data_IF_249522113228
#
_entry.id   IF_249522113228
#
_cell.length_a   1.000
_cell.length_b   1.000
_cell.length_c   1.000
_cell.angle_alpha   90.00
_cell.angle_beta   90.00
_cell.angle_gamma   90.00
#
_symmetry.space_group_name_H-M   'P 1'
#
loop_
_entity.id
_entity.type
_entity.pdbx_description
1 polymer ?
#
# COMPACT_ATOMS: atom_id res chain seq x y z
N UNK A 1 30.17 -39.52 23.68
CA UNK A 1 31.10 -41.04 23.26
C UNK A 1 30.28 -41.19 22.25
N UNK A 2 31.52 -41.27 21.13
CA UNK A 2 31.47 -41.81 19.92
C UNK A 2 30.78 -43.31 19.62
N UNK A 3 29.70 -43.44 19.40
CA UNK A 3 29.40 -44.54 19.12
C UNK A 3 30.38 -46.14 18.64
N UNK A 4 30.53 -47.42 18.87
CA UNK A 4 31.71 -48.26 18.61
C UNK A 4 31.40 -48.41 16.76
N UNK A 5 29.76 -48.31 16.40
CA UNK A 5 30.08 -48.15 14.82
C UNK A 5 30.92 -47.52 13.83
N UNK A 6 31.33 -46.05 15.03
CA UNK A 6 31.85 -45.30 14.11
C UNK A 6 33.21 -45.40 14.43
N UNK A 7 33.37 -46.23 15.13
CA UNK A 7 35.65 -46.20 15.43
C UNK A 7 35.64 -47.30 14.06
N UNK A 8 36.59 -46.46 13.76
CA UNK A 8 37.93 -46.99 12.05
C UNK A 8 38.20 -48.18 12.71
N UNK A 9 38.27 -49.45 12.52
CA UNK A 9 39.06 -50.89 12.85
C UNK A 9 40.79 -50.04 12.73
N UNK A 10 41.39 -50.71 13.93
CA UNK A 10 42.94 -50.65 14.24
C UNK A 10 43.93 -51.28 12.96
N UNK A 11 42.59 -52.29 12.12
CA UNK A 11 44.00 -52.10 11.05
C UNK A 11 43.55 -51.78 9.33
N UNK A 12 42.89 -50.56 9.27
CA UNK A 12 42.43 -49.48 8.40
C UNK A 12 43.42 -48.98 8.30
N UNK A 13 44.44 -49.60 7.53
CA UNK A 13 45.80 -48.68 6.78
C UNK A 13 44.73 -48.11 5.56
N UNK A 14 44.73 -46.49 5.70
CA UNK A 14 44.30 -45.99 4.10
C UNK A 14 45.35 -46.47 3.23
N UNK A 15 45.19 -47.51 2.40
CA UNK A 15 45.61 -47.77 1.40
C UNK A 15 45.38 -46.97 -0.05
N UNK A 16 46.17 -45.95 -0.16
CA UNK A 16 46.55 -44.62 -0.84
C UNK A 16 46.45 -45.74 -2.62
N UNK A 17 46.19 -47.20 -2.68
CA UNK A 17 46.74 -47.52 -3.97
C UNK A 17 44.92 -48.43 -3.72
N UNK A 18 44.18 -48.80 -2.84
CA UNK A 18 43.24 -49.36 -3.04
C UNK A 18 43.61 -50.94 -3.94
N UNK A 19 44.07 -51.60 -3.70
CA UNK A 19 45.37 -53.20 -3.77
C UNK A 19 45.53 -52.92 -5.07
N UNK A 20 45.81 -51.83 -5.80
CA UNK A 20 46.56 -51.73 -7.24
C UNK A 20 48.29 -51.96 -6.88
N UNK A 21 48.55 -52.24 -7.81
CA UNK A 21 50.20 -51.96 -8.03
C UNK A 21 50.69 -50.46 -8.05
N UNK A 22 51.43 -50.21 -7.74
CA UNK A 22 51.67 -48.37 -8.06
C UNK A 22 51.48 -47.95 -9.16
N UNK A 23 52.37 -49.02 -10.35
CA UNK A 23 52.56 -48.44 -11.33
C UNK A 23 50.74 -48.12 -12.33
N UNK A 24 50.14 -49.43 -11.97
CA UNK A 24 48.58 -49.35 -12.26
C UNK A 24 47.94 -48.05 -11.43
N UNK A 25 48.07 -48.03 -10.30
CA UNK A 25 47.98 -46.80 -9.28
C UNK A 25 47.78 -45.72 -9.78
N UNK A 26 49.44 -45.31 -10.47
CA UNK A 26 49.46 -44.05 -11.24
C UNK A 26 49.11 -43.60 -12.59
N UNK A 27 48.71 -44.57 -13.01
CA UNK A 27 48.09 -44.28 -14.28
C UNK A 27 46.83 -44.12 -14.66
N UNK A 28 46.35 -44.80 -13.41
CA UNK A 28 44.43 -44.94 -13.04
C UNK A 28 44.33 -43.56 -12.66
N UNK A 29 45.25 -42.94 -12.10
CA UNK A 29 45.00 -41.18 -11.57
C UNK A 29 44.74 -40.46 -12.45
N UNK A 30 46.19 -40.87 -13.66
CA UNK A 30 46.20 -39.77 -14.57
C UNK A 30 44.95 -39.89 -15.46
N UNK A 31 44.78 -40.88 -15.49
CA UNK A 31 43.83 -41.13 -16.79
C UNK A 31 42.22 -40.47 -15.98
N UNK A 32 42.14 -40.66 -14.37
CA UNK A 32 40.58 -40.25 -13.86
C UNK A 32 41.29 -38.37 -14.01
N UNK A 33 42.43 -38.06 -13.53
CA UNK A 33 42.45 -36.36 -13.81
C UNK A 33 42.59 -35.90 -14.95
N UNK A 34 43.13 -36.72 -16.10
CA UNK A 34 42.67 -35.78 -17.51
C UNK A 34 40.84 -36.24 -18.31
N UNK A 35 40.35 -37.46 -17.50
CA UNK A 35 39.33 -37.39 -17.33
C UNK A 35 38.19 -36.37 -16.97
N UNK A 36 38.57 -35.93 -15.66
CA UNK A 36 37.76 -35.10 -14.92
C UNK A 36 37.88 -33.59 -15.54
N UNK A 37 39.75 -33.36 -15.79
CA UNK A 37 39.65 -31.98 -16.66
C UNK A 37 39.17 -31.84 -18.12
N UNK A 38 39.00 -33.19 -18.60
CA UNK A 38 38.13 -33.38 -19.87
C UNK A 38 36.48 -33.01 -19.64
N UNK A 39 35.88 -33.01 -18.85
CA UNK A 39 34.80 -32.89 -18.32
C UNK A 39 34.21 -31.55 -18.03
N UNK A 40 35.19 -30.88 -17.27
CA UNK A 40 34.93 -29.60 -16.73
C UNK A 40 35.80 -28.54 -18.34
N UNK A 41 36.11 -28.93 -18.96
CA UNK A 41 36.44 -28.48 -20.01
C UNK A 41 34.72 -28.31 -20.79
N UNK A 42 34.12 -29.54 -20.76
CA UNK A 42 32.78 -30.08 -21.49
C UNK A 42 31.86 -28.89 -20.58
N UNK A 43 31.96 -29.29 -19.53
CA UNK A 43 30.63 -28.59 -18.73
C UNK A 43 31.20 -27.08 -18.86
N UNK A 44 32.14 -26.62 -19.19
CA UNK A 44 32.44 -24.91 -19.16
C UNK A 44 31.51 -24.53 -20.86
N UNK A 45 31.90 -25.41 -22.16
CA UNK A 45 31.55 -25.02 -23.23
C UNK A 45 29.61 -25.18 -22.87
N UNK A 46 29.49 -26.32 -22.23
CA UNK A 46 27.96 -26.42 -22.34
C UNK A 46 27.40 -24.91 -21.90
N UNK A 47 27.74 -24.45 -20.88
CA UNK A 47 27.71 -23.23 -20.06
C UNK A 47 27.53 -22.01 -21.17
N UNK A 48 29.15 -21.77 -21.63
CA UNK A 48 29.31 -20.84 -22.54
C UNK A 48 28.38 -20.75 -23.88
N UNK A 49 27.46 -22.01 -24.57
CA UNK A 49 26.65 -22.43 -25.04
C UNK A 49 25.24 -21.67 -24.59
N UNK A 50 24.95 -22.53 -23.39
CA UNK A 50 23.79 -21.67 -22.41
C UNK A 50 23.51 -20.84 -22.38
N UNK A 51 24.83 -19.54 -22.16
CA UNK A 51 25.03 -18.21 -22.07
C UNK A 51 24.59 -17.80 -22.61
N UNK A 52 25.45 -18.16 -23.95
CA UNK A 52 24.90 -17.58 -25.79
C UNK A 52 23.49 -17.54 -26.39
N UNK A 53 23.25 -18.76 -25.85
CA UNK A 53 21.70 -18.66 -26.39
C UNK A 53 20.37 -18.29 -25.44
N UNK A 54 20.60 -17.67 -24.36
CA UNK A 54 20.10 -17.00 -23.34
C UNK A 54 19.98 -15.19 -23.71
N UNK A 55 21.19 -14.98 -24.28
CA UNK A 55 21.31 -14.02 -24.77
C UNK A 55 20.93 -13.63 -26.22
N UNK A 56 21.22 -14.75 -27.10
CA UNK A 56 20.93 -14.43 -28.02
C UNK A 56 18.96 -14.74 -28.23
N UNK A 57 18.15 -15.17 -27.20
CA UNK A 57 16.96 -15.12 -27.45
C UNK A 57 16.42 -14.01 -26.89
N UNK A 58 17.18 -13.13 -26.11
CA UNK A 58 16.98 -12.07 -25.29
C UNK A 58 16.96 -10.82 -26.28
N UNK A 59 18.28 -11.13 -27.41
CA UNK A 59 18.52 -9.72 -28.08
C UNK A 59 17.47 -10.29 -29.20
N UNK A 60 17.00 -11.24 -29.56
CA UNK A 60 15.84 -11.90 -30.52
C UNK A 60 14.59 -10.93 -30.48
N UNK A 61 14.16 -11.11 -28.84
CA UNK A 61 12.83 -10.38 -28.61
C UNK A 61 12.94 -9.16 -28.41
N UNK A 62 14.10 -8.64 -27.88
CA UNK A 62 14.16 -6.60 -28.20
C UNK A 62 14.20 -6.55 -29.70
N UNK A 63 14.80 -6.88 -30.37
CA UNK A 63 14.75 -6.84 -32.03
C UNK A 63 13.05 -6.94 -32.77
N UNK A 64 13.05 -8.05 -32.43
CA UNK A 64 11.12 -8.17 -32.54
C UNK A 64 10.30 -6.60 -31.98
N UNK A 65 10.20 -6.85 -30.50
CA UNK A 65 9.81 -5.79 -29.74
C UNK A 65 9.75 -4.21 -30.83
N UNK A 66 11.66 -3.78 -31.08
CA UNK A 66 11.65 -2.87 -31.87
C UNK A 66 10.88 -2.83 -32.73
N UNK A 67 10.79 -4.00 -34.00
CA UNK A 67 10.11 -4.09 -35.24
C UNK A 67 9.04 -3.66 -34.92
N UNK A 68 8.49 -4.36 -34.04
CA UNK A 68 6.68 -3.86 -33.64
C UNK A 68 6.09 -2.91 -33.51
N UNK A 69 6.90 -1.85 -32.81
CA UNK A 69 6.79 -0.79 -32.02
C UNK A 69 7.38 0.10 -33.62
N UNK A 70 8.39 0.00 -34.32
CA UNK A 70 8.74 0.90 -35.28
C UNK A 70 7.43 0.72 -36.55
N UNK A 71 6.54 -0.44 -36.78
CA UNK A 71 5.28 -1.02 -37.07
C UNK A 71 4.08 -0.22 -36.71
N UNK A 72 4.48 1.10 -35.97
CA UNK A 72 3.14 1.63 -35.23
C UNK A 72 3.95 3.19 -35.19
N UNK A 73 4.81 3.95 -35.92
CA UNK A 73 5.38 5.16 -35.66
C UNK A 73 4.60 5.69 -36.60
N UNK A 74 3.48 6.65 -36.28
CA UNK A 74 2.84 7.57 -37.04
C UNK A 74 1.23 7.64 -36.40
N UNK A 75 0.96 6.81 -35.40
CA UNK A 75 -0.11 7.05 -34.68
C UNK A 75 0.27 8.18 -33.56
N UNK A 76 -0.17 9.23 -33.58
CA UNK A 76 0.43 10.78 -32.79
C UNK A 76 0.74 10.32 -31.32
N UNK A 77 2.07 8.76 -30.67
CA UNK A 77 2.59 9.23 -29.94
C UNK A 77 3.97 8.81 -29.72
N UNK A 78 4.49 9.79 -28.63
CA UNK A 78 6.11 9.70 -28.91
C UNK A 78 7.11 8.61 -28.54
N UNK A 79 6.76 7.77 -29.12
CA UNK A 79 7.06 6.56 -28.95
C UNK A 79 7.19 5.71 -27.40
N UNK A 80 7.24 6.02 -26.44
CA UNK A 80 6.74 5.88 -25.03
C UNK A 80 5.69 4.94 -24.73
N UNK A 81 4.35 4.83 -25.52
CA UNK A 81 2.93 5.04 -24.88
C UNK A 81 2.49 3.16 -25.83
N UNK A 82 3.55 2.93 -26.89
CA UNK A 82 3.42 1.50 -27.79
C UNK A 82 3.51 -0.05 -26.83
N UNK A 83 2.61 -0.44 -26.24
CA UNK A 83 2.54 -2.00 -25.64
C UNK A 83 2.12 -2.94 -26.46
N UNK A 84 2.51 -3.80 -26.48
CA UNK A 84 2.48 -5.26 -27.04
C UNK A 84 0.97 -5.86 -26.64
N UNK A 85 -0.19 -5.68 -27.09
CA UNK A 85 -1.39 -6.36 -26.45
C UNK A 85 -1.54 -7.78 -26.06
N UNK A 86 -0.97 -8.11 -27.05
CA UNK A 86 -0.87 -9.81 -27.10
C UNK A 86 0.16 -10.14 -26.29
N UNK A 87 1.37 -9.80 -25.79
CA UNK A 87 2.16 -10.01 -25.25
C UNK A 87 1.90 -9.76 -23.64
N UNK A 88 0.88 -8.62 -23.25
CA UNK A 88 0.26 -8.38 -22.10
C UNK A 88 -0.80 -8.77 -21.54
N UNK A 89 -1.35 -9.74 -22.89
CA UNK A 89 -2.88 -10.56 -22.47
C UNK A 89 -3.90 -9.78 -22.22
N UNK A 90 -3.95 -8.42 -23.19
CA UNK A 90 -4.65 -7.05 -23.24
C UNK A 90 -5.85 -7.23 -24.52
N UNK A 91 -7.09 -7.70 -24.00
CA UNK A 91 -8.26 -7.38 -25.18
C UNK A 91 -8.54 -5.91 -25.24
N UNK A 92 -8.19 -5.15 -24.24
CA UNK A 92 -8.43 -3.36 -24.62
C UNK A 92 -7.27 -3.10 -24.05
N UNK A 93 -6.99 -1.59 -24.23
CA UNK A 93 -6.08 -0.70 -23.87
C UNK A 93 -5.58 -0.83 -22.63
N UNK A 94 -4.93 -0.48 -21.93
CA UNK A 94 -4.29 -0.11 -20.31
C UNK A 94 -4.46 1.09 -20.00
N UNK A 95 -5.42 2.27 -21.00
CA UNK A 95 -5.77 3.71 -21.33
C UNK A 95 -6.83 3.30 -19.60
N UNK A 96 -6.35 3.77 -18.80
CA UNK A 96 -7.18 4.78 -17.59
C UNK A 96 -8.32 5.70 -18.28
N UNK A 97 -9.63 5.11 -18.16
CA UNK A 97 -10.83 5.50 -19.13
C UNK A 97 -11.04 7.07 -18.36
N UNK A 98 -10.24 8.19 -18.40
CA UNK A 98 -9.79 9.62 -17.85
C UNK A 98 -11.17 10.40 -19.04
N UNK A 99 -11.93 9.73 -19.86
CA UNK A 99 -13.10 10.68 -20.24
C UNK A 99 -13.79 10.38 -19.22
N UNK A 100 -13.85 9.70 -19.00
CA UNK A 100 -15.06 9.49 -18.10
C UNK A 100 -15.59 10.45 -16.90
N UNK A 101 -16.71 11.25 -16.98
CA UNK A 101 -16.87 12.48 -15.98
C UNK A 101 -16.97 11.60 -14.62
N UNK A 102 -17.23 10.20 -14.72
CA UNK A 102 -17.97 9.57 -13.22
C UNK A 102 -16.21 9.58 -12.29
N UNK A 103 -15.17 8.97 -12.82
CA UNK A 103 -14.52 9.36 -12.35
C UNK A 103 -13.54 10.81 -11.57
N UNK A 104 -13.53 11.41 -12.36
CA UNK A 104 -13.17 13.08 -12.12
C UNK A 104 -14.34 12.98 -11.19
N UNK A 105 -15.94 12.98 -10.73
CA UNK A 105 -16.47 13.51 -9.75
C UNK A 105 -16.36 12.78 -8.98
N UNK A 106 -15.40 11.08 -8.98
CA UNK A 106 -15.53 10.79 -7.37
C UNK A 106 -14.16 11.36 -6.79
N UNK A 107 -13.05 11.72 -7.24
CA UNK A 107 -12.33 12.64 -7.27
C UNK A 107 -12.14 13.70 -6.67
N UNK A 108 -12.96 14.67 -7.24
CA UNK A 108 -13.71 15.80 -6.72
C UNK A 108 -14.65 15.68 -5.10
N UNK A 109 -15.25 14.72 -5.13
CA UNK A 109 -15.88 14.35 -4.04
C UNK A 109 -15.13 13.96 -2.63
N UNK A 110 -13.80 13.10 -3.14
CA UNK A 110 -12.77 12.71 -2.33
C UNK A 110 -12.12 13.61 -1.34
N UNK A 111 -11.75 14.59 -2.18
CA UNK A 111 -11.13 16.26 -2.24
C UNK A 111 -12.18 16.80 -1.18
N UNK A 112 -13.28 16.98 -1.80
CA UNK A 112 -14.66 17.58 -1.07
C UNK A 112 -14.77 17.61 0.26
N UNK A 113 -14.56 16.16 0.69
CA UNK A 113 -14.92 15.56 2.26
C UNK A 113 -13.90 15.97 2.71
N UNK A 114 -12.70 15.84 2.78
CA UNK A 114 -11.59 17.13 4.08
C UNK A 114 -11.63 18.20 4.17
N UNK A 115 -12.09 18.98 2.74
CA UNK A 115 -12.23 20.79 2.68
C UNK A 115 -13.21 21.10 3.61
N UNK A 116 -14.58 20.38 3.79
CA UNK A 116 -15.99 20.42 4.30
C UNK A 116 -15.80 20.24 5.11
N UNK A 117 -15.43 19.58 6.28
CA UNK A 117 -15.39 19.22 7.41
C UNK A 117 -14.13 20.32 8.50
N UNK A 118 -13.38 20.35 7.94
CA UNK A 118 -12.09 21.51 8.41
C UNK A 118 -12.60 22.82 8.19
N UNK A 119 -13.27 22.96 6.94
CA UNK A 119 -13.85 24.51 7.10
C UNK A 119 -15.33 24.38 7.88
N UNK A 120 -16.09 23.73 7.81
CA UNK A 120 -17.39 23.56 9.14
C UNK A 120 -16.69 23.94 10.54
N UNK A 121 -15.69 23.05 10.42
CA UNK A 121 -14.97 22.82 12.00
C UNK A 121 -14.32 24.09 12.48
N UNK A 122 -13.34 24.82 11.69
CA UNK A 122 -12.67 26.07 11.37
C UNK A 122 -13.92 27.25 12.00
N UNK A 123 -14.79 27.40 11.16
CA UNK A 123 -16.15 28.28 11.34
C UNK A 123 -16.46 28.08 12.14
N UNK A 124 -17.08 26.64 12.73
CA UNK A 124 -17.63 26.56 14.15
C UNK A 124 -16.67 27.07 15.27
N UNK A 125 -15.50 27.11 15.32
CA UNK A 125 -14.40 27.27 16.05
C UNK A 125 -13.99 28.86 16.22
N UNK A 126 -14.50 29.61 15.19
CA UNK A 126 -13.91 31.13 15.11
C UNK A 126 -15.38 31.98 15.55
N UNK A 127 -16.43 31.46 14.70
CA UNK A 127 -18.06 31.93 14.37
C UNK A 127 -18.82 31.29 15.42
N UNK A 128 -18.96 30.15 15.75
CA UNK A 128 -19.83 29.61 16.40
C UNK A 128 -21.58 29.48 15.30
N UNK A 129 -21.03 29.29 14.16
CA UNK A 129 -22.41 29.21 13.27
C UNK A 129 -23.10 28.06 13.42
N UNK A 130 -22.50 26.89 14.27
CA UNK A 130 -23.28 25.59 13.96
C UNK A 130 -24.16 25.66 15.58
N UNK A 131 -23.05 25.69 16.34
CA UNK A 131 -23.93 26.23 17.82
C UNK A 131 -24.98 27.14 17.40
N UNK A 132 -24.87 28.51 17.21
CA UNK A 132 -25.70 29.50 17.16
C UNK A 132 -27.02 28.81 16.15
N UNK A 133 -26.93 28.12 14.99
CA UNK A 133 -27.97 27.28 14.28
C UNK A 133 -28.70 26.31 15.60
N UNK A 134 -28.34 25.47 16.26
CA UNK A 134 -29.16 24.87 17.65
C UNK A 134 -29.28 25.31 18.83
N UNK A 135 -29.51 26.85 18.51
CA UNK A 135 -29.73 27.40 19.90
C UNK A 135 -29.00 27.96 20.62
N UNK A 136 -27.75 27.69 20.59
CA UNK A 136 -26.50 27.54 21.76
C UNK A 136 -26.53 26.53 22.16
N UNK A 137 -26.73 25.32 21.92
CA UNK A 137 -26.50 23.80 22.37
C UNK A 137 -25.50 23.45 21.56
N UNK A 138 -24.26 23.22 22.23
CA UNK A 138 -22.79 23.08 21.39
C UNK A 138 -23.18 21.36 20.98
N UNK A 139 -23.73 20.51 21.96
CA UNK A 139 -23.68 19.35 21.77
C UNK A 139 -24.19 18.76 20.24
N UNK A 140 -25.78 19.50 20.33
CA UNK A 140 -26.57 18.96 19.28
C UNK A 140 -25.90 19.54 18.16
N UNK A 141 -24.96 20.64 17.91
CA UNK A 141 -24.65 21.42 16.69
C UNK A 141 -23.21 20.48 16.38
N UNK A 142 -22.61 19.47 17.41
CA UNK A 142 -21.49 18.96 16.84
C UNK A 142 -22.35 17.33 16.64
N UNK A 143 -23.12 16.81 16.86
CA UNK A 143 -23.75 15.39 16.80
C UNK A 143 -24.80 16.27 15.34
N UNK A 144 -25.22 16.86 14.89
CA UNK A 144 -25.24 17.22 13.94
C UNK A 144 -24.47 17.40 12.77
N UNK A 145 -23.31 18.42 12.97
CA UNK A 145 -21.91 17.59 12.13
C UNK A 145 -21.95 16.72 11.81
N UNK A 146 -21.72 15.89 12.84
CA UNK A 146 -21.08 14.31 12.90
C UNK A 146 -22.64 13.14 11.98
N UNK A 147 -23.09 13.62 11.82
CA UNK A 147 -24.58 13.11 11.46
C UNK A 147 -23.94 13.21 9.49
N UNK A 148 -24.08 14.89 8.96
CA UNK A 148 -23.50 15.41 7.74
C UNK A 148 -22.57 15.06 7.50
N UNK A 149 -21.30 14.95 8.59
CA UNK A 149 -19.98 14.33 8.06
C UNK A 149 -20.23 13.06 7.46
N UNK A 150 -21.18 11.81 8.08
CA UNK A 150 -20.83 10.46 8.17
C UNK A 150 -22.19 10.41 6.49
N UNK A 151 -23.08 10.99 6.64
CA UNK A 151 -23.42 11.02 5.42
C UNK A 151 -22.74 11.27 4.36
N UNK A 152 -22.59 12.31 4.70
CA UNK A 152 -21.27 12.78 2.89
C UNK A 152 -20.45 11.59 2.60
N UNK A 153 -19.89 11.11 3.47
CA UNK A 153 -19.09 9.80 3.59
C UNK A 153 -20.00 8.99 2.93
N UNK A 154 -20.83 8.53 3.04
CA UNK A 154 -21.24 7.86 2.56
C UNK A 154 -21.79 7.75 1.17
N UNK A 155 -21.90 8.93 0.56
CA UNK A 155 -22.28 9.47 -0.45
C UNK A 155 -21.12 9.46 -1.26
N UNK A 156 -19.77 10.03 -0.84
CA UNK A 156 -18.90 9.59 -1.70
C UNK A 156 -18.20 8.65 -1.90
N UNK A 157 -18.45 7.19 -0.37
CA UNK A 157 -18.45 6.09 -0.90
C UNK A 157 -18.74 5.22 -2.20
N UNK A 158 -20.04 5.53 -2.38
CA UNK A 158 -21.65 5.35 -3.39
C UNK A 158 -20.94 5.91 -4.45
N UNK A 159 -20.34 6.85 -4.66
CA UNK A 159 -19.49 8.01 -5.76
C UNK A 159 -18.75 7.00 -6.11
N UNK A 160 -17.35 6.77 -5.32
CA UNK A 160 -16.45 6.09 -5.53
C UNK A 160 -16.51 4.59 -6.19
N UNK A 161 -17.33 4.05 -5.48
CA UNK A 161 -17.82 2.80 -5.63
C UNK A 161 -18.26 2.25 -7.40
N UNK A 162 -19.18 3.66 -8.10
CA UNK A 162 -20.26 3.71 -9.05
C UNK A 162 -18.97 3.95 -10.17
N UNK A 163 -18.14 5.51 -9.81
CA UNK A 163 -16.34 5.66 -10.49
C UNK A 163 -16.13 4.36 -11.11
N UNK A 164 -16.15 2.95 -9.91
CA UNK A 164 -14.69 2.12 -10.28
C UNK A 164 -15.07 1.02 -10.77
N UNK A 165 -16.99 0.81 -11.04
CA UNK A 165 -17.88 0.01 -11.61
C UNK A 165 -17.27 0.01 -13.32
N UNK A 166 -17.38 1.38 -13.78
CA UNK A 166 -16.78 1.74 -15.24
C UNK A 166 -15.99 1.95 -15.52
N UNK A 167 -14.27 1.40 -15.04
CA UNK A 167 -13.39 1.73 -14.92
C UNK A 167 -13.05 0.23 -15.45
N UNK A 168 -11.94 0.04 -16.29
CA UNK A 168 -11.58 -1.54 -16.71
C UNK A 168 -11.11 -1.92 -15.82
N UNK A 169 -10.97 -3.28 -15.95
CA UNK A 169 -9.98 -4.35 -14.71
C UNK A 169 -9.31 -4.70 -15.27
N UNK A 170 -7.84 -4.86 -14.76
CA UNK A 170 -6.57 -5.28 -15.43
C UNK A 170 -6.38 -6.86 -14.66
N UNK A 171 -6.07 -7.62 -15.73
CA UNK A 171 -5.40 -8.69 -15.05
C UNK A 171 -4.70 -9.73 -13.98
N UNK A 172 -3.51 -8.43 -13.72
CA UNK A 172 -2.76 -8.88 -12.80
C UNK A 172 -3.59 -8.31 -11.42
N UNK A 173 -4.63 -7.69 -11.13
CA UNK A 173 -5.92 -7.38 -9.90
C UNK A 173 -6.39 -8.23 -9.96
N UNK A 174 -6.90 -8.83 -10.90
CA UNK A 174 -8.23 -9.80 -11.01
C UNK A 174 -7.97 -11.56 -10.40
N UNK A 175 -6.86 -11.46 -10.06
CA UNK A 175 -6.51 -13.02 -9.35
C UNK A 175 -6.72 -13.16 -8.26
N UNK A 176 -6.45 -14.29 -7.26
CA UNK A 176 -6.72 -14.83 -5.94
C UNK A 176 -5.77 -13.94 -4.71
N UNK A 177 -5.06 -13.21 -5.08
CA UNK A 177 -3.74 -12.81 -4.03
C UNK A 177 -4.28 -11.32 -3.92
N UNK A 178 -5.03 -10.98 -5.27
CA UNK A 178 -5.64 -9.96 -4.82
C UNK A 178 -6.51 -9.37 -3.87
N UNK A 179 -7.11 -10.69 -4.16
CA UNK A 179 -8.47 -10.40 -3.25
C UNK A 179 -8.35 -10.76 -1.71
N UNK A 180 -7.21 -11.82 -1.65
CA UNK A 180 -6.75 -12.50 -0.45
C UNK A 180 -5.93 -10.97 0.29
N UNK A 181 -5.26 -9.97 -0.38
CA UNK A 181 -4.48 -8.50 0.03
C UNK A 181 -5.51 -8.20 0.28
N UNK A 182 -6.92 -7.46 -0.42
CA UNK A 182 -8.23 -6.52 -0.11
C UNK A 182 -8.27 -6.76 1.06
N UNK A 183 -9.09 -8.51 1.38
CA UNK A 183 -9.42 -8.93 2.83
C UNK A 183 -8.72 -8.40 4.01
N UNK A 184 -6.98 -8.78 3.84
CA UNK A 184 -5.67 -7.89 4.72
C UNK A 184 -6.32 -6.90 4.98
N UNK A 185 -6.71 -5.51 4.50
CA UNK A 185 -6.53 -4.28 4.10
C UNK A 185 -7.73 -3.88 4.60
N UNK A 186 -9.53 -4.75 4.50
CA UNK A 186 -10.29 -4.13 4.57
C UNK A 186 -10.42 -4.42 6.18
N UNK A 187 -9.62 -5.92 7.03
CA UNK A 187 -9.91 -6.21 8.26
C UNK A 187 -9.29 -5.03 8.93
N UNK A 188 -7.69 -4.81 8.31
CA UNK A 188 -6.75 -4.15 9.74
C UNK A 188 -7.19 -2.17 9.30
N UNK A 189 -8.11 -1.66 8.14
CA UNK A 189 -8.87 -0.61 7.91
C UNK A 189 -9.47 -0.20 9.04
N UNK A 190 -10.79 -1.41 8.82
CA UNK A 190 -11.88 -1.18 9.79
C UNK A 190 -11.39 -1.20 11.27
N UNK A 191 -10.43 -2.52 11.34
CA UNK A 191 -10.13 -2.28 13.19
C UNK A 191 -9.31 -0.91 13.28
N UNK A 192 -8.86 -0.42 12.63
CA UNK A 192 -8.15 1.07 13.02
C UNK A 192 -9.02 2.27 13.03
N UNK A 193 -10.45 2.01 12.27
CA UNK A 193 -11.24 3.00 11.71
C UNK A 193 -12.12 3.03 13.43
N UNK A 194 -12.62 1.46 13.52
CA UNK A 194 -14.07 1.53 14.72
C UNK A 194 -13.17 1.50 16.37
N UNK A 195 -11.83 0.92 16.13
CA UNK A 195 -11.30 1.10 17.46
C UNK A 195 -10.73 2.37 17.67
N UNK A 196 -10.59 3.44 16.80
CA UNK A 196 -10.42 4.49 16.93
C UNK A 196 -11.72 5.27 17.20
N UNK A 197 -12.72 5.05 16.55
CA UNK A 197 -14.09 5.96 17.15
C UNK A 197 -14.59 5.36 18.07
N UNK A 198 -14.19 3.58 18.71
CA UNK A 198 -14.56 3.71 19.92
C UNK A 198 -13.52 4.54 21.04
N UNK A 199 -12.36 4.51 20.98
CA UNK A 199 -11.31 5.70 21.69
C UNK A 199 -11.86 6.89 21.90
N UNK A 200 -11.86 7.50 21.10
CA UNK A 200 -12.33 8.74 21.11
C UNK A 200 -14.20 9.48 21.24
N UNK A 201 -14.80 8.13 20.89
CA UNK A 201 -16.50 8.55 20.86
C UNK A 201 -16.84 9.36 19.99
N UNK A 202 -18.26 9.65 19.43
CA UNK A 202 -18.72 10.16 18.47
C UNK A 202 -17.76 12.19 18.60
N UNK A 203 -18.27 12.50 20.05
CA UNK A 203 -18.02 14.28 19.43
C UNK A 203 -16.11 13.95 19.54
N UNK A 204 -15.10 13.07 19.93
CA UNK A 204 -14.09 13.52 19.78
C UNK A 204 -13.58 13.05 18.38
N UNK A 205 -14.43 12.26 17.84
CA UNK A 205 -14.24 11.30 16.16
C UNK A 205 -14.28 12.62 15.10
N UNK A 206 -15.38 13.08 15.44
CA UNK A 206 -16.53 14.64 14.41
C UNK A 206 -16.39 15.67 15.02
N UNK A 207 -14.79 16.49 15.62
CA UNK A 207 -14.39 17.58 15.93
C UNK A 207 -15.43 18.13 17.09
N UNK A 208 -15.60 17.68 18.15
CA UNK A 208 -16.06 18.50 19.28
C UNK A 208 -15.60 18.99 19.82
N UNK A 209 -13.91 19.31 19.80
CA UNK A 209 -13.14 20.05 20.26
C UNK A 209 -13.34 21.41 19.86
N UNK A 210 -13.29 21.85 18.61
CA UNK A 210 -13.96 23.04 17.78
C UNK A 210 -14.94 23.73 18.34
N UNK A 211 -16.22 22.69 19.02
CA UNK A 211 -17.49 23.10 19.95
C UNK A 211 -16.80 23.62 21.02
N UNK A 212 -15.68 23.38 21.83
CA UNK A 212 -15.63 23.28 23.03
C UNK A 212 -15.55 22.17 23.60
N UNK A 213 -16.07 20.67 23.24
CA UNK A 213 -15.61 20.02 24.03
C UNK A 213 -14.83 18.78 23.75
N UNK A 214 -14.06 19.24 25.06
CA UNK A 214 -12.35 18.82 25.18
C UNK A 214 -12.55 17.35 25.66
N UNK A 215 -11.72 16.60 24.84
CA UNK A 215 -11.44 15.20 26.04
C UNK A 215 -10.58 15.88 27.17
N UNK A 216 -10.42 14.98 28.30
CA UNK A 216 -9.54 15.62 29.45
C UNK A 216 -8.61 14.97 29.08
N UNK A 217 -8.33 13.99 28.39
CA UNK A 217 -6.70 13.61 28.57
C UNK A 217 -6.74 12.79 27.14
N UNK A 218 -5.25 13.06 26.12
CA UNK A 218 -5.33 12.96 24.56
C UNK A 218 -4.77 11.41 24.66
N UNK A 219 -6.10 10.66 23.95
CA UNK A 219 -5.82 8.97 24.00
C UNK A 219 -4.37 8.23 23.45
N UNK A 220 -4.01 7.79 24.10
CA UNK A 220 -2.36 6.88 23.59
C UNK A 220 -2.96 5.29 23.24
N UNK A 221 -3.63 5.25 24.07
CA UNK A 221 -3.93 3.76 23.69
C UNK A 221 -4.20 3.14 22.29
N UNK A 222 -4.57 1.55 21.90
CA UNK A 222 -4.83 1.54 20.47
C UNK A 222 -6.05 1.94 20.25
N UNK A 223 -5.93 2.48 18.85
CA UNK A 223 -4.75 2.34 17.92
C UNK A 223 -4.06 3.44 17.59
N UNK A 224 -4.33 4.29 18.78
CA UNK A 224 -3.21 5.91 19.20
C UNK A 224 -1.80 5.21 19.14
N UNK A 225 -1.27 4.16 19.64
CA UNK A 225 -0.50 3.66 20.30
C UNK A 225 0.51 3.39 19.14
N UNK A 226 0.19 3.21 17.96
CA UNK A 226 0.19 2.28 16.39
C UNK A 226 0.59 3.45 15.56
N UNK A 227 -0.12 4.24 15.22
CA UNK A 227 -0.27 5.89 14.37
C UNK A 227 -1.00 6.85 15.19
N UNK A 228 -0.86 7.88 14.57
CA UNK A 228 -1.38 9.11 15.63
C UNK A 228 -3.00 9.34 14.56
N UNK A 229 -2.83 9.23 13.42
CA UNK A 229 -4.09 9.05 12.23
C UNK A 229 -4.61 8.00 12.15
N UNK A 230 -5.39 6.95 12.73
CA UNK A 230 -5.37 5.63 12.58
C UNK A 230 -6.59 5.45 11.55
N UNK A 231 -7.54 6.67 12.17
CA UNK A 231 -8.86 6.85 11.24
C UNK A 231 -8.54 7.20 9.43
N UNK A 232 -7.57 7.65 9.47
CA UNK A 232 -7.21 8.52 8.48
C UNK A 232 -6.67 7.62 7.24
N UNK A 233 -5.36 6.67 8.08
CA UNK A 233 -4.84 5.82 7.52
C UNK A 233 -5.66 4.06 7.34
N UNK A 234 -6.58 4.03 8.11
CA UNK A 234 -7.40 2.94 8.37
C UNK A 234 -8.21 3.40 7.07
N UNK A 235 -9.03 4.29 6.63
CA UNK A 235 -9.79 4.80 5.70
C UNK A 235 -9.02 4.53 4.29
N UNK A 236 -8.09 5.09 4.10
CA UNK A 236 -7.20 4.82 3.18
C UNK A 236 -7.10 2.83 2.65
N UNK A 237 -6.49 2.30 3.27
CA UNK A 237 -6.33 1.04 3.70
C UNK A 237 -7.95 0.44 2.94
N UNK A 238 -9.09 1.09 3.38
CA UNK A 238 -10.14 0.50 3.15
C UNK A 238 -10.55 0.89 1.48
N UNK A 239 -10.26 2.04 0.75
CA UNK A 239 -9.97 2.77 -0.31
C UNK A 239 -9.28 1.70 -1.33
N UNK A 240 -8.24 1.56 -0.72
CA UNK A 240 -7.22 0.25 -1.19
C UNK A 240 -7.81 -1.05 -1.21
N UNK A 241 -7.75 -1.58 -0.21
CA UNK A 241 -9.08 -3.08 -0.36
C UNK A 241 -10.22 -3.24 -1.58
N UNK A 242 -10.89 -1.59 -1.11
CA UNK A 242 -11.83 -1.57 -2.62
C UNK A 242 -11.32 -1.67 -3.95
N UNK A 243 -10.52 -1.02 -4.50
CA UNK A 243 -9.76 -0.71 -5.31
C UNK A 243 -8.78 -2.22 -5.87
N UNK A 244 -8.14 -3.14 -4.87
CA UNK A 244 -8.10 -4.44 -5.10
C UNK A 244 -9.08 -5.56 -5.92
N UNK A 245 -10.18 -5.39 -4.93
CA UNK A 245 -10.93 -6.21 -4.85
C UNK A 245 -11.85 -6.33 -5.94
N UNK A 246 -12.16 -4.94 -6.24
CA UNK A 246 -13.32 -4.79 -7.82
C UNK A 246 -11.71 -5.11 -8.95
N UNK A 247 -10.52 -4.79 -8.47
CA UNK A 247 -9.22 -5.14 -9.96
C UNK A 247 -9.33 -4.01 -10.55
N UNK A 248 -9.33 -2.79 -10.14
CA UNK A 248 -9.66 -1.27 -10.57
C UNK A 248 -8.20 -0.65 -10.86
N UNK A 249 -7.34 -0.60 -11.61
CA UNK A 249 -6.22 0.26 -11.53
C UNK A 249 -6.27 1.82 -10.98
N UNK A 250 -7.35 2.31 -11.73
CA UNK A 250 -8.56 3.73 -11.58
C UNK A 250 -8.88 3.82 -9.71
N UNK A 251 -8.95 2.76 -9.10
CA UNK A 251 -8.98 2.89 -7.98
C UNK A 251 -7.89 2.95 -6.96
N UNK A 252 -6.39 2.35 -7.00
CA UNK A 252 -5.28 2.48 -6.79
C UNK A 252 -4.93 3.98 -6.99
N UNK A 253 -5.49 4.79 -8.19
CA UNK A 253 -4.74 6.17 -7.80
C UNK A 253 -5.60 6.98 -7.16
N UNK A 254 -7.18 6.66 -7.25
CA UNK A 254 -7.72 7.16 -6.10
C UNK A 254 -7.64 7.38 -4.95
N UNK A 255 -6.99 5.89 -4.81
CA UNK A 255 -6.29 5.96 -3.30
C UNK A 255 -5.10 6.77 -3.00
N UNK A 256 -4.29 6.58 -3.70
CA UNK A 256 -3.41 7.88 -3.63
C UNK A 256 -3.54 9.59 -3.28
N UNK A 257 -5.10 9.33 -4.15
CA UNK A 257 -5.22 10.86 -3.80
C UNK A 257 -5.85 10.91 -2.40
N UNK A 258 -6.75 10.13 -2.01
CA UNK A 258 -6.83 9.44 -0.57
C UNK A 258 -6.07 10.22 0.13
N UNK A 259 -5.04 9.12 0.18
CA UNK A 259 -3.69 9.35 0.68
C UNK A 259 -3.42 11.10 1.15
N UNK A 260 -3.42 11.73 0.01
CA UNK A 260 -2.72 13.08 -0.05
C UNK A 260 -3.84 13.57 0.22
N UNK A 261 -4.54 14.10 -0.04
CA UNK A 261 -5.73 14.41 0.96
C UNK A 261 -5.88 14.67 2.15
N UNK A 262 -5.78 13.71 2.90
CA UNK A 262 -5.90 13.20 3.92
C UNK A 262 -4.41 13.90 4.83
N UNK A 263 -3.33 13.07 4.57
CA UNK A 263 -1.99 14.48 4.55
C UNK A 263 -2.70 15.53 4.64
N UNK A 264 -3.35 16.60 3.64
CA UNK A 264 -2.91 17.68 3.81
C UNK A 264 -3.78 18.06 4.85
N UNK A 265 -5.27 17.51 4.68
CA UNK A 265 -5.92 17.59 5.78
C UNK A 265 -5.18 18.34 7.34
N UNK A 266 -4.88 16.78 7.74
CA UNK A 266 -4.05 16.41 8.65
C UNK A 266 -2.70 17.55 9.21
N UNK A 267 -2.19 18.42 8.39
CA UNK A 267 -1.26 19.32 8.62
C UNK A 267 -1.56 20.39 8.84
N UNK A 268 -3.12 20.97 8.95
CA UNK A 268 -3.94 21.69 9.01
C UNK A 268 -4.72 21.76 10.31
N UNK A 269 -5.08 20.30 10.28
CA UNK A 269 -5.86 19.57 11.84
C UNK A 269 -4.85 19.32 12.83
N UNK A 270 -4.12 19.11 12.97
CA UNK A 270 -3.15 18.41 13.87
C UNK A 270 -2.72 20.13 14.72
N UNK A 271 -1.64 20.76 13.83
CA UNK A 271 -1.29 21.97 14.90
C UNK A 271 -2.20 23.06 15.06
N UNK A 272 -3.83 22.85 15.15
CA UNK A 272 -5.11 23.42 15.48
C UNK A 272 -5.72 23.21 16.62
N UNK A 273 -5.84 21.99 16.30
CA UNK A 273 -6.33 20.45 17.36
C UNK A 273 -4.95 20.74 18.93
N UNK A 274 -3.57 20.68 18.17
CA UNK A 274 -2.85 20.88 19.78
C UNK A 274 -3.13 22.10 20.55
N UNK A 275 -3.59 23.65 19.26
CA UNK A 275 -3.25 25.06 20.16
C UNK A 275 -5.09 25.16 20.73
N UNK A 276 -5.50 24.24 20.63
CA UNK A 276 -7.08 24.22 21.22
C UNK A 276 -6.35 23.93 22.83
N UNK A 277 -6.00 22.35 22.72
CA UNK A 277 -5.70 22.13 24.49
C UNK A 277 -4.41 22.70 24.84
N UNK A 278 -3.77 23.17 24.27
CA UNK A 278 -2.56 23.96 24.72
C UNK A 278 -3.38 25.48 25.55
N UNK A 279 -4.59 26.16 24.99
CA UNK A 279 -5.23 27.25 25.08
C UNK A 279 -5.83 26.81 26.35
N UNK A 280 -6.28 25.39 26.39
CA UNK A 280 -7.44 25.29 27.44
C UNK A 280 -6.36 25.03 29.02
N UNK A 281 -4.99 24.44 28.43
CA UNK A 281 -4.35 24.15 29.59
C UNK A 281 -3.72 25.90 30.42
N UNK A 282 -3.69 26.77 29.88
CA UNK A 282 -3.32 28.13 29.89
C UNK A 282 -4.18 28.61 31.00
N UNK A 283 -5.56 28.79 30.53
CA UNK A 283 -6.78 29.08 30.97
C UNK A 283 -6.80 28.20 32.77
N UNK A 284 -6.79 27.19 32.51
CA UNK A 284 -6.86 26.34 33.85
C UNK A 284 -5.83 26.69 35.05
N UNK A 285 -4.55 26.84 34.13
CA UNK A 285 -3.00 27.51 35.14
C UNK A 285 -3.54 28.87 35.63
N UNK A 286 -4.10 29.67 34.78
CA UNK A 286 -4.42 31.30 35.02
C UNK A 286 -5.93 31.33 36.35
N UNK A 287 -6.55 30.21 36.16
CA UNK A 287 -7.59 30.04 36.69
C UNK A 287 -7.20 29.85 38.48
N UNK A 288 -6.42 28.75 38.32
CA UNK A 288 -5.71 28.63 39.66
C UNK A 288 -5.45 29.13 40.24
N UNK A 289 -4.00 30.10 39.59
CA UNK A 289 -3.83 31.23 40.27
C UNK A 289 -4.08 32.02 41.04
N UNK A 290 -5.08 32.41 40.19
CA UNK A 290 -6.42 33.66 40.81
C UNK A 290 -7.08 32.80 41.95
N UNK A 291 -6.75 31.84 42.40
CA UNK A 291 -7.86 30.78 43.54
C UNK A 291 -7.07 30.90 44.45
N UNK A 292 -5.83 30.60 44.14
CA UNK A 292 -4.58 30.63 45.12
C UNK A 292 -4.38 31.72 45.90
#
# INVERSE_FOLDING_TARGET
MIHPVFQVPSRAQPDHNFGLETLEADDLRKLLLLYVQKQEEVVRGARQLYEGLLRADRMRKEVLRWCKADGHVGEMSDGEDWYDKEEWGLDEDLVKDFSQPSLWVSAASIAFNPAFWNTAARQEYHNKVITKLFRGNRLYGCYALAVTIFTIGIIRDSIYERALRSQPTHPLLAGPTSTYIAYGLFATGNVLVLSSMWALGVTGTYLGDYFGILMDHKVESFPFNVTDAPMYYGSTLSFLGYALWMGKPAGILLTLEVLLVYRIALSYEDPFTAEIYAKREREERQAGKKRS
#
